data_IF_791188403078
#
_entry.id   IF_791188403078
#
_cell.length_a   1.000
_cell.length_b   1.000
_cell.length_c   1.000
_cell.angle_alpha   90.00
_cell.angle_beta   90.00
_cell.angle_gamma   90.00
#
_symmetry.space_group_name_H-M   'P 1'
#
loop_
_entity.id
_entity.type
_entity.pdbx_description
1 polymer ?
#
# COMPACT_ATOMS: atom_id res chain seq x y z
N UNK A 1 26.21 3.74 -7.48
CA UNK A 1 26.25 2.45 -6.29
C UNK A 1 27.87 2.15 -6.07
N UNK A 2 28.95 2.50 -7.30
CA UNK A 2 30.15 1.91 -7.69
C UNK A 2 30.62 2.90 -6.84
N UNK A 3 30.44 4.76 -6.99
CA UNK A 3 31.44 5.64 -5.91
C UNK A 3 30.68 6.02 -4.72
N UNK A 4 29.64 5.58 -4.40
CA UNK A 4 29.12 5.64 -2.88
C UNK A 4 29.13 4.41 -1.94
N UNK A 5 30.51 4.53 -0.99
CA UNK A 5 30.04 3.16 -0.27
C UNK A 5 29.22 2.61 0.79
N UNK A 6 28.39 3.39 0.87
CA UNK A 6 27.05 3.35 1.66
C UNK A 6 25.83 2.73 0.76
N UNK A 7 25.96 2.49 -0.45
CA UNK A 7 25.00 2.06 -1.51
C UNK A 7 25.19 0.64 -1.31
N UNK A 8 23.83 0.06 -0.65
CA UNK A 8 24.26 -1.82 -1.18
C UNK A 8 24.21 -2.60 -2.16
N UNK A 9 24.89 -3.80 -2.60
CA UNK A 9 24.78 -3.86 -4.13
C UNK A 9 22.89 -4.69 -3.88
N UNK A 10 22.64 -4.82 -2.94
CA UNK A 10 21.12 -5.45 -2.42
C UNK A 10 20.03 -4.56 -3.41
N UNK A 11 20.47 -3.07 -3.77
CA UNK A 11 19.12 -2.32 -3.98
C UNK A 11 18.25 -2.18 -5.26
N UNK A 12 18.93 -3.33 -5.83
CA UNK A 12 18.75 -3.62 -7.50
C UNK A 12 17.15 -5.07 -7.00
N UNK A 13 16.00 -3.95 -6.31
CA UNK A 13 14.81 -5.95 -5.99
C UNK A 13 14.52 -6.28 -7.21
N UNK A 14 13.91 -5.98 -8.27
CA UNK A 14 14.49 -6.75 -9.73
C UNK A 14 15.40 -7.72 -10.15
N UNK A 15 16.47 -7.34 -9.97
CA UNK A 15 17.53 -8.31 -10.21
C UNK A 15 17.57 -9.14 -9.03
N UNK A 16 17.05 -9.25 -8.08
CA UNK A 16 16.88 -10.39 -6.74
C UNK A 16 18.53 -10.59 -6.36
N UNK A 17 18.69 -11.71 -5.99
CA UNK A 17 20.28 -12.10 -5.21
C UNK A 17 21.26 -12.06 -6.67
N UNK A 18 20.87 -12.97 -7.71
CA UNK A 18 21.83 -12.92 -9.06
C UNK A 18 22.39 -11.60 -9.52
N UNK A 19 21.66 -10.72 -9.62
CA UNK A 19 21.87 -9.17 -9.77
C UNK A 19 23.04 -8.99 -8.83
N UNK A 20 22.50 -9.04 -7.57
CA UNK A 20 22.78 -8.36 -6.26
C UNK A 20 24.48 -8.99 -5.84
N UNK A 21 24.93 -10.54 -6.54
CA UNK A 21 26.19 -10.94 -6.27
C UNK A 21 26.96 -10.39 -7.19
N UNK A 22 26.40 -10.12 -8.40
CA UNK A 22 27.34 -9.84 -9.63
C UNK A 22 27.77 -8.46 -8.96
N UNK A 23 26.76 -7.68 -8.67
CA UNK A 23 27.32 -6.01 -8.74
C UNK A 23 28.10 -6.26 -7.09
N UNK A 24 27.77 -7.30 -6.13
CA UNK A 24 28.92 -7.16 -5.00
C UNK A 24 30.00 -7.61 -5.32
N UNK A 25 30.58 -8.43 -6.55
CA UNK A 25 31.60 -8.92 -7.05
C UNK A 25 32.51 -7.93 -7.73
N UNK A 26 31.55 -6.88 -8.78
CA UNK A 26 32.05 -5.97 -9.10
C UNK A 26 32.59 -5.03 -8.25
N UNK A 27 31.69 -4.78 -7.56
CA UNK A 27 32.31 -3.84 -6.23
C UNK A 27 33.12 -3.79 -5.32
N UNK A 28 32.97 -4.81 -4.57
CA UNK A 28 33.96 -5.42 -3.65
C UNK A 28 33.32 -5.10 -2.73
N UNK A 29 32.01 -5.19 -2.63
CA UNK A 29 31.11 -4.48 -1.26
C UNK A 29 30.21 -5.90 -0.80
N UNK A 30 30.65 -6.22 0.28
CA UNK A 30 29.41 -7.22 1.25
C UNK A 30 28.17 -7.05 0.54
N UNK A 31 27.91 -8.59 0.89
CA UNK A 31 26.55 -8.89 0.33
C UNK A 31 25.38 -8.56 1.29
N UNK A 32 24.90 -7.55 1.62
CA UNK A 32 23.78 -7.61 2.70
C UNK A 32 22.85 -8.32 2.35
N UNK A 33 21.92 -8.30 3.61
CA UNK A 33 21.08 -9.46 3.29
C UNK A 33 19.75 -8.57 2.45
N UNK A 34 19.82 -9.79 0.92
CA UNK A 34 18.79 -9.60 0.22
C UNK A 34 17.14 -9.64 0.51
N UNK A 35 16.57 -8.87 1.21
CA UNK A 35 15.40 -8.48 2.08
C UNK A 35 14.32 -7.89 0.57
N UNK A 36 13.83 -8.94 -0.26
CA UNK A 36 12.52 -8.33 -1.53
C UNK A 36 11.88 -7.55 -0.87
N UNK A 37 11.31 -6.39 -1.60
CA UNK A 37 10.46 -5.71 -1.00
C UNK A 37 9.02 -5.61 -2.16
N UNK A 38 7.95 -5.16 -1.75
CA UNK A 38 6.08 -5.60 -2.51
C UNK A 38 5.69 -3.81 -2.71
N UNK A 39 4.93 -3.72 -3.30
CA UNK A 39 4.77 -2.51 -3.32
C UNK A 39 3.10 -2.92 -2.75
N UNK A 40 3.18 -1.97 -1.96
CA UNK A 40 1.48 -1.56 -1.42
C UNK A 40 0.66 -0.36 -1.58
N UNK A 41 0.02 -0.34 -1.47
CA UNK A 41 -1.54 0.80 -1.68
C UNK A 41 -2.38 1.14 -0.23
N UNK A 42 -1.73 2.65 0.04
CA UNK A 42 -2.58 2.93 1.18
C UNK A 42 -3.92 3.63 0.69
N UNK A 43 -4.67 2.80 0.30
CA UNK A 43 -6.32 3.21 0.47
C UNK A 43 -7.23 1.75 0.47
N UNK A 44 -8.10 1.88 1.09
CA UNK A 44 -8.95 0.83 1.26
C UNK A 44 -10.43 1.13 0.48
N UNK A 45 -10.20 1.91 -0.50
CA UNK A 45 -11.41 2.44 -1.27
C UNK A 45 -11.87 0.71 -1.70
N UNK A 46 -13.26 1.03 -1.03
CA UNK A 46 -14.34 -0.37 -0.88
C UNK A 46 -15.20 -0.36 -1.93
N UNK A 47 -15.66 -1.05 -2.85
CA UNK A 47 -16.67 -1.25 -3.76
C UNK A 47 -18.26 -0.55 -3.06
N UNK A 48 -18.28 0.34 -2.10
CA UNK A 48 -19.60 0.41 -0.76
C UNK A 48 -19.54 1.82 -0.81
N UNK A 49 -18.60 2.37 -1.10
CA UNK A 49 -18.50 4.18 -1.19
C UNK A 49 -18.24 5.14 -1.57
N UNK A 50 -18.12 5.53 -3.38
CA UNK A 50 -17.91 6.10 -3.94
C UNK A 50 -18.96 7.35 -4.17
N UNK A 51 -18.77 8.57 -3.10
CA UNK A 51 -19.61 9.43 -3.53
C UNK A 51 -18.20 10.51 -4.15
N UNK A 52 -18.89 10.83 -5.74
CA UNK A 52 -18.30 11.52 -6.88
C UNK A 52 -18.45 13.17 -6.59
N UNK A 53 -17.80 13.80 -6.27
CA UNK A 53 -18.08 15.06 -6.08
C UNK A 53 -18.71 15.82 -7.34
N UNK A 54 -18.12 14.98 -8.84
CA UNK A 54 -18.38 15.73 -10.05
C UNK A 54 -17.93 14.33 -10.92
N UNK A 55 -19.10 14.49 -12.02
CA UNK A 55 -18.67 13.70 -13.48
C UNK A 55 -17.51 14.15 -14.12
N UNK A 56 -16.10 13.22 -13.73
CA UNK A 56 -15.00 14.13 -14.68
C UNK A 56 -15.04 13.55 -16.15
N UNK A 57 -15.25 14.28 -16.89
CA UNK A 57 -14.94 14.71 -18.32
C UNK A 57 -13.57 15.19 -19.04
N UNK A 58 -12.82 14.01 -19.26
CA UNK A 58 -11.13 14.48 -19.28
C UNK A 58 -10.43 13.31 -19.96
N UNK A 59 -9.13 13.60 -19.59
CA UNK A 59 -8.39 12.89 -20.21
C UNK A 59 -8.22 11.61 -19.02
N UNK A 60 -8.31 10.22 -19.14
CA UNK A 60 -8.14 9.56 -18.59
C UNK A 60 -6.96 9.11 -17.95
N UNK A 61 -6.28 9.66 -17.16
CA UNK A 61 -5.40 9.26 -15.78
C UNK A 61 -5.57 10.02 -14.59
N UNK A 62 -4.96 9.74 -13.60
CA UNK A 62 -4.87 10.05 -12.14
C UNK A 62 -4.82 11.20 -11.97
N UNK A 63 -3.05 11.86 -13.07
CA UNK A 63 -2.30 12.72 -12.81
C UNK A 63 -3.43 14.17 -13.56
N UNK A 64 -4.02 13.97 -14.61
CA UNK A 64 -4.95 14.90 -15.23
C UNK A 64 -6.20 15.11 -14.31
N UNK A 65 -6.52 14.13 -13.91
CA UNK A 65 -8.08 14.28 -13.15
C UNK A 65 -7.69 14.55 -11.28
N UNK A 66 -6.42 14.91 -11.21
CA UNK A 66 -6.29 15.29 -9.97
C UNK A 66 -5.81 16.60 -9.97
N UNK A 67 -5.79 17.39 -10.62
CA UNK A 67 -5.70 18.81 -11.37
C UNK A 67 -6.78 18.90 -11.15
N UNK A 68 -8.03 18.67 -11.18
CA UNK A 68 -9.34 19.33 -10.82
C UNK A 68 -10.00 19.31 -9.82
N UNK A 69 -9.96 19.91 -8.69
CA UNK A 69 -10.43 19.63 -7.44
C UNK A 69 -10.25 18.48 -6.49
N UNK A 70 -8.66 17.81 -6.65
CA UNK A 70 -7.78 16.55 -5.97
C UNK A 70 -8.81 15.56 -6.17
N UNK A 71 -9.97 15.74 -7.31
CA UNK A 71 -9.91 14.67 -8.28
C UNK A 71 -11.40 14.53 -8.26
N UNK A 72 -12.02 13.60 -9.15
CA UNK A 72 -14.05 13.92 -8.60
C UNK A 72 -14.36 12.51 -7.45
N UNK A 73 -12.90 12.10 -6.38
CA UNK A 73 -13.69 11.22 -5.13
C UNK A 73 -13.39 12.54 -4.31
N UNK A 74 -14.67 12.14 -3.04
CA UNK A 74 -15.08 12.59 -2.33
C UNK A 74 -14.08 12.91 -1.44
N UNK A 75 -12.74 11.75 -1.19
CA UNK A 75 -11.72 11.95 -0.75
C UNK A 75 -10.48 12.27 -1.23
N UNK A 76 -9.99 13.58 -1.10
CA UNK A 76 -8.91 13.94 -1.52
C UNK A 76 -7.55 13.18 -1.46
N UNK A 77 -7.57 12.63 -0.63
CA UNK A 77 -6.36 11.64 0.09
C UNK A 77 -6.11 10.31 -0.86
N UNK A 78 -7.99 10.16 -1.58
CA UNK A 78 -8.03 8.82 -1.72
C UNK A 78 -7.80 8.11 -3.06
N UNK A 79 -7.29 7.13 -3.55
CA UNK A 79 -7.17 6.52 -4.87
C UNK A 79 -8.29 7.18 -6.02
N UNK A 80 -7.71 7.79 -7.12
CA UNK A 80 -8.45 8.66 -8.18
C UNK A 80 -9.57 7.12 -9.44
N UNK A 81 -8.40 6.30 -9.37
CA UNK A 81 -9.05 5.17 -10.32
C UNK A 81 -8.68 4.91 -11.26
N UNK A 82 -7.85 5.70 -12.22
CA UNK A 82 -7.44 5.63 -14.01
C UNK A 82 -6.38 4.80 -13.98
N UNK A 83 -5.72 4.19 -12.97
CA UNK A 83 -4.68 3.13 -13.46
C UNK A 83 -3.38 3.44 -14.28
N UNK A 84 -3.29 4.72 -13.54
CA UNK A 84 -1.48 4.99 -14.00
C UNK A 84 -0.80 3.96 -13.68
N UNK A 85 -1.14 4.08 -11.98
CA UNK A 85 0.38 2.93 -11.52
C UNK A 85 0.17 1.61 -12.39
N UNK A 86 -0.87 1.03 -12.95
CA UNK A 86 -1.30 -0.39 -13.84
C UNK A 86 -0.28 -0.23 -15.05
N UNK A 87 -0.76 1.07 -15.49
CA UNK A 87 0.07 1.16 -17.26
C UNK A 87 1.25 1.55 -17.34
N UNK A 88 1.99 2.43 -15.96
CA UNK A 88 3.29 1.93 -15.16
C UNK A 88 3.68 1.04 -15.24
N UNK A 89 3.38 -0.03 -14.40
CA UNK A 89 4.22 -1.00 -14.07
C UNK A 89 4.62 -2.42 -15.48
N UNK A 90 6.15 -2.22 -15.06
CA UNK A 90 6.30 -3.02 -16.64
C UNK A 90 6.85 -5.10 -15.97
N UNK A 91 5.89 -5.04 -15.16
CA UNK A 91 5.79 -6.35 -14.85
C UNK A 91 4.24 -6.99 -14.91
N UNK A 92 3.82 -6.24 -15.01
CA UNK A 92 2.14 -6.46 -14.87
C UNK A 92 1.72 -6.49 -13.78
N UNK A 93 2.36 -6.46 -12.51
CA UNK A 93 1.66 -6.94 -11.03
C UNK A 93 0.74 -5.96 -10.72
N UNK A 94 -0.12 -5.22 -11.45
CA UNK A 94 -0.97 -3.93 -10.69
C UNK A 94 -2.36 -4.64 -11.88
N UNK A 95 -3.27 -4.71 -11.15
CA UNK A 95 -4.60 -4.84 -12.09
C UNK A 95 -5.63 -3.92 -11.61
N UNK A 96 -6.40 -3.35 -12.30
CA UNK A 96 -7.15 -2.52 -11.92
C UNK A 96 -8.52 -3.32 -11.70
N UNK A 97 -8.99 -3.44 -10.95
CA UNK A 97 -10.48 -4.10 -10.37
C UNK A 97 -11.45 -3.06 -9.58
N UNK A 98 -12.22 -2.96 -10.68
CA UNK A 98 -13.81 -1.86 -10.42
C UNK A 98 -13.17 -0.18 -9.62
N UNK A 99 -12.15 0.09 -10.80
CA UNK A 99 -11.15 1.75 -10.39
C UNK A 99 -10.30 1.19 -9.37
N UNK A 100 -9.60 0.25 -9.10
CA UNK A 100 -9.11 0.20 -7.83
C UNK A 100 -7.88 -0.85 -8.02
N UNK A 101 -6.48 -0.36 -7.49
CA UNK A 101 -5.54 -0.87 -7.89
C UNK A 101 -5.57 -1.98 -6.84
N UNK A 102 -5.17 -3.72 -7.37
CA UNK A 102 -4.84 -4.87 -7.16
C UNK A 102 -3.22 -5.43 -7.29
N UNK A 103 -2.55 -5.28 -6.11
CA UNK A 103 -1.41 -5.88 -6.58
C UNK A 103 -1.19 -7.57 -6.66
N UNK A 104 -0.62 -8.03 -7.22
CA UNK A 104 -0.06 -9.47 -7.03
C UNK A 104 1.13 -9.22 -6.96
N UNK A 105 1.24 -9.79 -5.51
CA UNK A 105 2.92 -10.00 -4.52
C UNK A 105 3.40 -10.56 -5.07
N UNK A 106 3.53 -11.70 -6.14
CA UNK A 106 4.11 -12.55 -6.40
C UNK A 106 4.50 -12.38 -7.95
N UNK A 107 4.23 -11.70 -8.58
CA UNK A 107 4.44 -11.17 -9.85
C UNK A 107 5.67 -9.57 -9.52
N UNK A 108 4.70 -8.94 -8.17
CA UNK A 108 5.56 -7.65 -7.99
C UNK A 108 7.32 -7.84 -7.38
N UNK A 109 8.11 -7.31 -8.08
CA UNK A 109 9.34 -6.98 -7.97
C UNK A 109 9.83 -5.54 -7.17
N UNK A 110 8.86 -5.09 -6.40
CA UNK A 110 9.40 -3.98 -5.42
C UNK A 110 10.33 -2.92 -6.42
N UNK A 111 10.06 -3.06 -7.67
CA UNK A 111 10.54 -1.23 -8.45
C UNK A 111 10.60 -0.10 -8.27
N UNK A 112 9.59 -0.01 -7.50
CA UNK A 112 8.92 1.68 -7.09
C UNK A 112 8.41 2.17 -8.34
N UNK A 113 8.25 1.78 -9.22
CA UNK A 113 7.72 2.68 -10.32
C UNK A 113 6.44 2.94 -9.97
N UNK A 114 5.46 2.16 -9.38
CA UNK A 114 3.92 2.85 -9.23
C UNK A 114 3.59 3.66 -7.78
N UNK A 115 4.81 4.14 -7.44
CA UNK A 115 5.30 5.29 -6.05
C UNK A 115 5.20 6.29 -6.72
N UNK A 116 6.04 6.54 -7.75
CA UNK A 116 6.49 7.88 -8.57
C UNK A 116 4.85 8.03 -9.67
N UNK A 117 4.63 7.17 -10.12
CA UNK A 117 2.99 7.04 -11.15
C UNK A 117 1.95 7.39 -10.63
N UNK A 118 2.07 7.54 -9.19
CA UNK A 118 0.63 7.67 -7.80
C UNK A 118 0.65 9.59 -8.08
N UNK A 119 0.03 10.42 -8.48
CA UNK A 119 -0.50 11.61 -7.92
C UNK A 119 -0.35 11.95 -6.24
N UNK A 120 -1.21 10.59 -6.23
CA UNK A 120 -1.85 11.19 -5.13
C UNK A 120 -0.61 10.31 -3.78
N UNK A 121 0.28 9.58 -4.09
CA UNK A 121 1.57 8.90 -3.42
C UNK A 121 0.77 7.84 -2.52
N UNK A 122 0.46 7.47 -2.75
CA UNK A 122 -0.27 5.82 -1.93
C UNK A 122 0.28 4.50 -1.99
N UNK A 123 1.36 4.75 -3.01
CA UNK A 123 2.10 3.49 -3.15
C UNK A 123 3.49 3.68 -1.85
N UNK A 124 3.77 2.76 -1.30
CA UNK A 124 5.07 2.81 -0.21
C UNK A 124 5.56 1.36 -0.59
N UNK A 125 6.45 0.91 -0.97
CA UNK A 125 7.13 -0.20 -0.71
C UNK A 125 7.84 -1.00 1.08
N UNK A 126 7.16 -1.77 0.81
CA UNK A 126 7.37 -2.71 1.91
C UNK A 126 8.15 -4.32 1.96
N UNK A 127 8.68 -4.32 3.31
CA UNK A 127 9.70 -6.05 3.03
C UNK A 127 8.57 -6.86 2.79
N UNK A 128 9.34 -7.74 1.92
CA UNK A 128 7.77 -8.68 1.30
C UNK A 128 7.03 -9.67 2.39
N UNK A 129 8.36 -9.49 3.55
CA UNK A 129 7.85 -10.48 4.87
C UNK A 129 6.61 -9.96 5.82
N UNK A 130 6.90 -8.62 5.06
CA UNK A 130 5.86 -7.46 5.77
C UNK A 130 3.95 -8.27 6.32
N UNK A 131 3.70 -8.37 7.44
CA UNK A 131 2.38 -9.08 8.07
C UNK A 131 1.25 -8.43 7.38
N UNK A 132 1.63 -7.00 8.57
CA UNK A 132 0.19 -6.07 7.98
C UNK A 132 0.22 -4.81 7.18
N UNK A 133 -0.39 -4.18 7.01
CA UNK A 133 -0.64 -2.45 5.99
C UNK A 133 -1.60 -2.06 6.27
N UNK A 134 -1.24 -0.50 7.02
CA UNK A 134 -2.80 0.24 7.21
C UNK A 134 -2.69 0.73 5.83
N UNK A 135 -4.39 0.81 5.32
CA UNK A 135 -4.88 0.85 4.40
C UNK A 135 -5.58 2.80 4.38
N UNK A 136 -5.00 3.32 4.77
CA UNK A 136 -5.54 4.74 4.79
C UNK A 136 -4.36 6.12 4.41
N UNK A 137 -4.48 6.84 3.77
CA UNK A 137 -3.75 7.98 3.64
C UNK A 137 -4.29 9.35 3.84
N UNK A 138 -5.49 9.49 4.34
CA UNK A 138 -6.12 10.31 4.78
C UNK A 138 -5.31 11.06 6.13
N UNK A 139 -5.47 12.24 6.03
CA UNK A 139 -4.87 13.49 6.77
C UNK A 139 -6.17 14.07 7.74
N UNK A 140 -7.37 14.29 7.48
CA UNK A 140 -8.11 14.51 7.65
C UNK A 140 -8.38 14.16 9.12
N UNK A 141 -9.21 15.11 9.97
CA UNK A 141 -9.84 14.45 11.15
C UNK A 141 -10.61 13.28 10.74
N UNK A 142 -10.84 12.41 12.35
CA UNK A 142 -11.25 11.84 12.44
C UNK A 142 -13.04 11.44 12.11
N UNK A 143 -13.78 12.93 12.65
CA UNK A 143 -15.14 12.78 12.31
C UNK A 143 -14.92 13.12 10.70
N UNK A 144 -14.21 13.83 9.89
CA UNK A 144 -14.44 14.35 8.32
C UNK A 144 -14.01 13.08 7.49
N UNK A 145 -13.02 12.13 8.31
CA UNK A 145 -12.92 10.86 7.31
C UNK A 145 -14.34 10.22 7.42
N UNK A 146 -14.58 9.93 8.88
CA UNK A 146 -16.09 9.17 8.57
C UNK A 146 -17.35 10.00 7.72
N UNK A 147 -17.12 11.17 7.61
CA UNK A 147 -18.33 11.93 6.53
C UNK A 147 -18.15 11.57 5.35
N UNK A 148 -16.78 11.17 5.05
CA UNK A 148 -16.53 11.31 3.37
C UNK A 148 -16.25 9.37 2.95
N UNK A 149 -15.78 8.65 4.11
CA UNK A 149 -15.19 7.61 3.78
C UNK A 149 -15.60 6.60 5.04
N UNK A 150 -16.18 5.24 4.29
CA UNK A 150 -16.83 4.77 5.64
C UNK A 150 -15.88 3.32 6.13
N UNK A 151 -14.56 3.57 5.17
CA UNK A 151 -13.14 2.57 5.27
C UNK A 151 -12.18 3.68 5.37
N UNK A 152 -12.24 5.18 5.77
CA UNK A 152 -11.40 5.84 6.70
C UNK A 152 -10.98 5.46 7.81
N UNK A 153 -9.39 5.49 7.71
CA UNK A 153 -8.89 6.02 9.50
C UNK A 153 -9.34 7.26 9.98
N UNK A 154 -9.75 6.50 11.41
CA UNK A 154 -10.44 7.86 12.29
C UNK A 154 -9.89 8.64 13.20
N UNK A 155 -7.85 7.98 13.44
CA UNK A 155 -7.51 8.68 13.76
C UNK A 155 -7.24 8.44 15.41
N UNK A 156 -7.89 7.80 15.79
CA UNK A 156 -8.54 6.93 17.01
C UNK A 156 -7.52 6.55 18.14
N UNK A 157 -5.95 6.32 17.07
CA UNK A 157 -5.01 5.53 17.87
C UNK A 157 -4.81 4.38 18.62
N UNK A 158 -6.20 3.99 18.51
CA UNK A 158 -6.29 2.32 19.30
C UNK A 158 -5.02 1.36 18.73
N UNK A 159 -4.85 1.59 17.60
CA UNK A 159 -4.01 0.41 17.06
C UNK A 159 -2.60 0.58 17.49
N UNK A 160 -2.02 2.18 17.90
CA UNK A 160 -0.97 2.66 18.54
C UNK A 160 -0.76 1.96 19.63
N UNK A 161 -2.01 1.93 20.58
CA UNK A 161 -1.91 1.65 22.03
C UNK A 161 -1.86 -0.10 22.00
N UNK A 162 -2.55 -0.48 21.35
CA UNK A 162 -2.76 -1.77 21.12
C UNK A 162 -1.52 -2.34 20.60
N UNK A 163 -0.63 -1.93 19.83
CA UNK A 163 0.53 -2.56 19.12
C UNK A 163 2.05 -2.77 20.80
N UNK A 164 2.20 -4.18 21.42
CA UNK A 164 2.66 -4.13 22.66
C UNK A 164 4.53 -4.28 21.84
N UNK A 165 4.53 -4.10 20.23
CA UNK A 165 5.85 -3.69 19.61
C UNK A 165 6.39 -2.49 20.13
N UNK A 166 5.50 -1.56 19.61
CA UNK A 166 5.42 -0.20 19.73
C UNK A 166 5.91 -0.18 17.88
N UNK A 167 5.26 -0.35 17.46
CA UNK A 167 5.53 -0.82 15.60
C UNK A 167 4.89 0.04 14.76
N UNK A 168 3.87 0.50 15.63
CA UNK A 168 2.76 1.54 15.02
C UNK A 168 2.77 2.68 15.81
N UNK A 169 2.91 3.85 14.71
CA UNK A 169 3.16 5.14 15.63
C UNK A 169 2.13 6.08 14.41
N UNK A 170 1.75 7.14 14.94
CA UNK A 170 0.93 8.41 14.22
C UNK A 170 2.48 9.38 13.86
N UNK A 171 2.40 9.41 12.52
CA UNK A 171 3.61 10.08 11.92
C UNK A 171 2.98 11.32 10.72
N UNK A 172 3.69 12.69 10.86
CA UNK A 172 2.98 13.26 9.96
C UNK A 172 1.28 13.20 9.69
N UNK A 173 0.95 12.81 10.63
CA UNK A 173 -0.63 12.98 11.00
C UNK A 173 -1.10 11.31 10.19
N UNK A 174 -0.12 10.58 9.55
CA UNK A 174 -0.55 9.45 9.32
C UNK A 174 -0.27 8.19 10.43
N UNK A 175 -0.87 6.98 10.31
CA UNK A 175 -0.77 6.03 11.16
C UNK A 175 0.57 5.09 10.16
N UNK A 176 1.77 5.20 11.00
CA UNK A 176 2.77 3.63 9.80
C UNK A 176 2.92 2.93 10.88
N UNK A 177 3.60 1.65 10.30
CA UNK A 177 4.07 0.52 10.64
C UNK A 177 5.06 0.58 10.89
N UNK A 178 6.18 0.28 11.62
CA UNK A 178 7.98 -0.08 11.75
C UNK A 178 7.53 -1.48 11.46
N UNK A 179 7.53 -1.91 9.92
CA UNK A 179 7.81 -3.35 9.40
C UNK A 179 8.69 -4.05 10.42
N UNK A 180 10.25 -3.78 10.73
CA UNK A 180 11.06 -4.20 11.59
C UNK A 180 10.93 -4.45 12.42
N UNK A 181 10.40 -3.81 13.69
CA UNK A 181 9.94 -3.68 14.71
C UNK A 181 8.78 -4.53 14.47
N UNK A 182 7.99 -4.99 13.94
CA UNK A 182 6.72 -5.89 13.45
C UNK A 182 7.35 -7.12 13.25
N UNK A 183 8.31 -7.53 12.81
CA UNK A 183 8.71 -8.94 12.31
C UNK A 183 9.52 -9.69 13.51
N UNK A 184 10.29 -8.76 14.06
CA UNK A 184 11.25 -8.64 14.98
C UNK A 184 10.61 -9.35 16.49
N UNK A 185 8.99 -8.71 16.70
CA UNK A 185 8.27 -8.95 17.77
C UNK A 185 7.65 -10.02 17.73
N UNK A 186 7.46 -11.00 16.35
CA UNK A 186 6.86 -12.04 16.26
C UNK A 186 5.22 -12.09 16.01
N UNK A 187 4.51 -13.31 15.80
CA UNK A 187 3.35 -13.29 15.36
C UNK A 187 1.80 -13.13 16.32
N UNK A 188 2.14 -13.15 17.77
CA UNK A 188 1.10 -12.89 18.33
C UNK A 188 0.88 -10.90 18.52
N UNK A 189 1.47 -9.98 18.03
CA UNK A 189 1.36 -8.63 18.10
C UNK A 189 0.09 -8.61 16.63
N UNK A 190 0.55 -8.99 15.40
CA UNK A 190 -0.60 -9.42 14.37
C UNK A 190 -1.97 -9.15 14.93
N UNK A 191 -2.11 -10.01 16.23
CA UNK A 191 -3.28 -10.30 15.95
C UNK A 191 -4.23 -9.29 17.59
N UNK A 192 -3.00 -8.77 17.93
CA UNK A 192 -3.37 -7.35 18.92
C UNK A 192 -4.03 -6.02 17.78
N UNK A 193 -3.39 -5.74 16.90
CA UNK A 193 -3.50 -4.38 16.01
C UNK A 193 -4.43 -4.81 14.90
N UNK A 194 -4.67 -5.79 14.78
CA UNK A 194 -5.63 -6.35 14.03
C UNK A 194 -6.97 -6.53 14.89
N UNK A 195 -7.48 -6.60 16.05
CA UNK A 195 -8.39 -6.96 16.56
C UNK A 195 -8.36 -5.43 16.44
N UNK A 196 -7.71 -4.33 17.45
CA UNK A 196 -7.72 -2.99 17.56
C UNK A 196 -7.89 -2.16 16.86
N UNK A 197 -8.34 -2.26 15.60
CA UNK A 197 -8.30 -1.49 14.23
C UNK A 197 -8.91 -2.05 13.16
N UNK A 198 -9.84 -1.98 12.28
CA UNK A 198 -10.45 -2.30 10.81
C UNK A 198 -9.71 -1.93 9.95
N UNK A 199 -8.77 -0.79 10.02
CA UNK A 199 -8.01 -0.28 8.78
C UNK A 199 -6.27 -0.67 8.86
N UNK A 200 -5.86 -2.18 9.50
CA UNK A 200 -4.64 -2.50 9.75
C UNK A 200 -5.10 -4.15 9.02
N UNK A 201 -4.69 -4.27 7.74
CA UNK A 201 -4.99 -5.42 7.03
C UNK A 201 -3.94 -6.30 7.37
N UNK A 202 -3.66 -7.58 6.93
CA UNK A 202 -3.01 -8.31 6.62
C UNK A 202 -2.89 -8.30 4.82
N UNK A 203 -1.37 -8.50 5.06
CA UNK A 203 -1.39 -8.72 3.37
C UNK A 203 -1.73 -10.19 2.89
N UNK A 204 -2.07 -9.78 1.76
CA UNK A 204 -2.53 -11.03 1.53
C UNK A 204 -2.62 -11.38 0.02
N UNK A 205 -2.19 -12.76 -0.58
CA UNK A 205 -1.80 -12.97 -1.73
C UNK A 205 -3.09 -12.53 -2.91
N UNK A 206 -2.28 -12.55 -4.16
CA UNK A 206 -3.47 -11.93 -5.05
C UNK A 206 -4.55 -12.55 -5.42
N UNK A 207 -4.56 -13.75 -5.58
CA UNK A 207 -5.85 -14.74 -5.63
C UNK A 207 -6.68 -14.51 -4.31
N UNK A 208 -6.35 -14.45 -3.19
CA UNK A 208 -7.16 -14.54 -2.08
C UNK A 208 -7.63 -12.65 -2.40
N UNK A 209 -7.58 -11.75 -2.96
CA UNK A 209 -7.79 -10.13 -2.44
C UNK A 209 -9.51 -10.44 -3.15
N UNK A 210 -10.15 -10.07 -2.27
CA UNK A 210 -11.82 -10.17 -2.52
C UNK A 210 -12.19 -9.41 -3.38
N UNK A 211 -11.23 -7.94 -4.30
CA UNK A 211 -12.21 -7.62 -4.99
C UNK A 211 -12.00 -8.65 -6.33
N UNK A 212 -11.13 -9.42 -6.47
CA UNK A 212 -11.10 -10.21 -7.70
C UNK A 212 -12.21 -11.20 -7.61
N UNK A 213 -12.78 -11.82 -6.49
CA UNK A 213 -14.53 -12.20 -6.16
C UNK A 213 -15.30 -12.08 -7.14
N UNK A 214 -16.46 -12.69 -7.33
CA UNK A 214 -17.71 -12.47 -7.75
C UNK A 214 -18.35 -11.29 -6.57
N UNK A 215 -19.73 -10.95 -7.29
CA UNK A 215 -20.11 -10.17 -5.64
C UNK A 215 -20.94 -11.27 -5.08
N UNK A 216 -21.45 -12.32 -5.92
CA UNK A 216 -22.22 -13.61 -5.09
C UNK A 216 -21.17 -14.06 -4.39
N UNK A 217 -19.97 -14.26 -4.52
CA UNK A 217 -18.79 -15.00 -3.42
C UNK A 217 -18.53 -14.55 -2.65
N UNK A 218 -18.40 -13.05 -2.15
CA UNK A 218 -18.53 -12.26 -1.21
C UNK A 218 -19.65 -12.42 0.45
N UNK A 219 -19.17 -12.84 1.10
CA UNK A 219 -20.02 -13.51 2.41
C UNK A 219 -20.80 -11.62 2.72
N UNK A 220 -21.65 -11.54 3.64
CA UNK A 220 -22.07 -10.17 3.98
C UNK A 220 -20.90 -9.35 5.30
N UNK A 221 -20.18 -10.72 6.00
CA UNK A 221 -19.57 -10.48 6.86
C UNK A 221 -17.78 -10.16 6.32
N UNK A 222 -17.56 -10.37 5.12
CA UNK A 222 -16.84 -10.35 4.36
C UNK A 222 -16.22 -9.11 4.03
N UNK A 223 -17.86 -8.46 3.23
CA UNK A 223 -18.21 -7.49 2.44
C UNK A 223 -18.07 -6.08 3.93
N UNK A 224 -18.49 -6.63 4.79
CA UNK A 224 -18.23 -5.56 6.08
C UNK A 224 -16.43 -5.59 6.74
N UNK A 225 -15.41 -6.15 5.96
CA UNK A 225 -14.21 -6.11 6.71
C UNK A 225 -13.48 -5.71 5.19
N UNK A 226 -14.08 -5.33 3.98
CA UNK A 226 -13.59 -4.84 2.53
C UNK A 226 -13.60 -3.06 2.99
#
# INVERSE_FOLDING_TARGET
MVTDPNVSPALCFPGKAEVAEAVAKITGKELGSIEGAVAVVHCARCLRSHYEKYDYVGYGSCSAASLAFAGPTDCQFGCVGFGDCARACPFGAIAMVHHFPVIDLDICTGCGICTNACPKGLFSLIPRRARVVVRCSSRDSGKETHRICSSGCLHCLSCVRACPAGAVALVDGLIRVDHQRCLEYGTACREACLQACFMIHVIQPFQAHPLLRSPDEITPQEALAL
#
